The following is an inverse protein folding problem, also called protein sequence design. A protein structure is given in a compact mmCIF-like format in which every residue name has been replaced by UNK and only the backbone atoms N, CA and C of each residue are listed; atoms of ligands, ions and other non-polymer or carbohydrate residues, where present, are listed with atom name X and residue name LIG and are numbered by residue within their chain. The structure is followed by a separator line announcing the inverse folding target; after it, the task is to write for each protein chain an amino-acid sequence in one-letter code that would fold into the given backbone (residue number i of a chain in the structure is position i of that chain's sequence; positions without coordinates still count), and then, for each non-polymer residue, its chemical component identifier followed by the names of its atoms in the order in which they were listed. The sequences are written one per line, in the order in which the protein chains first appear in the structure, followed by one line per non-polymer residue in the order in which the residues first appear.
data_IF_656992466633
#
_entry.id   IF_656992466633
#
_cell.length_a   1.000
_cell.length_b   1.000
_cell.length_c   1.000
_cell.angle_alpha   90.00
_cell.angle_beta   90.00
_cell.angle_gamma   90.00
#
_symmetry.space_group_name_H-M   'P 1'
#
loop_
_entity.id
_entity.type
_entity.pdbx_description
1 polymer ?
#
# COMPACT_ATOMS: atom_id res chain seq x y z
N UNK A 1 15.14 -2.01 -10.31
CA UNK A 1 14.89 -0.71 -11.33
C UNK A 1 13.61 -0.16 -11.38
N UNK A 2 12.36 -1.55 -11.07
CA UNK A 2 11.35 -1.04 -11.08
C UNK A 2 10.53 -0.68 -10.07
N UNK A 3 11.57 -1.06 -8.91
CA UNK A 3 10.56 -0.16 -7.55
C UNK A 3 11.41 1.12 -7.71
N UNK A 4 12.44 1.72 -8.04
CA UNK A 4 12.91 3.18 -8.44
C UNK A 4 11.85 3.75 -8.88
N UNK A 5 11.69 2.97 -9.91
CA UNK A 5 10.69 3.62 -10.74
C UNK A 5 8.95 3.91 -10.22
N UNK A 6 8.32 2.89 -9.62
CA UNK A 6 7.09 3.19 -8.76
C UNK A 6 7.54 4.11 -7.90
N UNK A 7 8.54 4.36 -7.10
CA UNK A 7 8.56 5.24 -5.96
C UNK A 7 8.68 6.47 -6.38
N UNK A 8 9.32 7.21 -7.23
CA UNK A 8 9.37 8.14 -8.12
C UNK A 8 8.12 8.76 -8.97
N UNK A 9 7.20 7.92 -9.18
CA UNK A 9 5.66 8.17 -9.51
C UNK A 9 4.87 8.36 -8.36
N UNK A 10 5.01 7.64 -7.21
CA UNK A 10 4.43 7.64 -6.11
C UNK A 10 4.55 9.10 -5.13
N UNK A 11 6.12 9.39 -5.30
CA UNK A 11 6.33 10.61 -5.08
C UNK A 11 5.68 12.28 -5.62
N UNK A 12 6.05 11.78 -7.28
CA UNK A 12 5.34 12.89 -7.94
C UNK A 12 3.66 13.02 -7.44
N UNK A 13 3.01 11.59 -7.57
CA UNK A 13 1.65 12.14 -7.33
C UNK A 13 1.35 12.27 -6.00
N UNK A 14 2.21 12.13 -4.71
CA UNK A 14 1.61 12.12 -3.47
C UNK A 14 2.28 14.29 -3.23
N UNK A 15 3.26 14.35 -4.10
CA UNK A 15 3.55 15.81 -3.84
C UNK A 15 2.86 17.02 -4.58
N UNK A 16 2.43 16.21 -5.84
CA UNK A 16 1.13 16.66 -6.32
C UNK A 16 -0.42 17.03 -6.24
N UNK A 17 -0.61 16.03 -5.84
CA UNK A 17 -2.15 15.30 -6.17
C UNK A 17 -2.64 14.97 -4.30
N UNK A 18 -1.66 15.47 -3.51
CA UNK A 18 -2.06 15.19 -1.96
C UNK A 18 -2.11 16.71 -1.29
N UNK A 19 -3.19 17.24 -0.35
CA UNK A 19 -2.88 18.25 0.37
C UNK A 19 -1.92 18.16 1.43
N UNK A 20 -1.19 19.06 1.95
CA UNK A 20 -0.24 19.30 2.84
C UNK A 20 -0.50 19.13 4.28
N UNK A 21 -0.48 17.49 4.77
CA UNK A 21 -1.00 16.89 5.76
C UNK A 21 -0.27 15.88 6.51
N UNK A 22 -0.14 15.54 7.23
CA UNK A 22 0.78 14.89 8.63
C UNK A 22 0.46 13.02 7.57
N UNK A 23 -0.10 13.08 6.61
CA UNK A 23 -0.34 11.81 5.70
C UNK A 23 0.42 11.86 4.46
N UNK A 24 0.49 13.04 4.09
CA UNK A 24 1.81 13.30 3.01
C UNK A 24 3.28 13.55 3.41
N UNK A 25 3.42 13.85 4.44
CA UNK A 25 4.33 14.47 4.94
C UNK A 25 5.30 12.38 5.24
N UNK A 26 4.45 11.47 5.54
CA UNK A 26 4.98 10.15 6.25
C UNK A 26 4.88 9.34 5.19
N UNK A 27 4.33 9.56 4.19
CA UNK A 27 4.22 8.69 2.76
C UNK A 27 5.42 9.16 1.92
N UNK A 28 5.58 10.70 2.10
CA UNK A 28 6.85 10.76 1.32
C UNK A 28 8.41 10.54 2.12
N UNK A 29 8.43 10.66 3.38
CA UNK A 29 9.27 10.06 4.20
C UNK A 29 9.64 8.47 4.14
N UNK A 30 8.82 7.87 4.22
CA UNK A 30 8.47 6.57 3.57
C UNK A 30 9.10 6.24 2.67
N UNK A 31 8.83 7.08 1.35
CA UNK A 31 9.23 6.89 -0.30
C UNK A 31 10.88 6.87 -0.32
N UNK A 32 11.29 7.54 0.40
CA UNK A 32 12.69 8.39 1.07
C UNK A 32 13.66 7.52 1.37
N UNK A 33 13.03 6.72 2.50
CA UNK A 33 13.58 5.75 3.56
C UNK A 33 13.95 4.37 1.94
N UNK A 34 13.05 4.06 1.52
CA UNK A 34 12.58 3.03 0.74
C UNK A 34 13.65 3.19 0.04
N UNK A 35 14.04 4.31 -1.11
CA UNK A 35 14.84 4.65 -2.25
C UNK A 35 16.30 4.79 -1.88
N UNK A 36 16.69 5.16 -0.12
CA UNK A 36 17.88 4.88 0.78
C UNK A 36 17.90 3.55 0.93
N UNK A 37 17.22 2.03 1.43
CA UNK A 37 17.26 1.27 1.99
C UNK A 37 17.25 0.44 0.38
N UNK A 38 16.92 0.63 -0.67
CA UNK A 38 16.91 0.36 -2.00
C UNK A 38 18.72 -0.36 -1.98
N UNK A 39 19.35 0.58 -2.01
CA UNK A 39 20.94 0.54 -2.15
C UNK A 39 21.19 -0.75 -1.10
N UNK A 40 20.99 -1.05 -0.30
CA UNK A 40 21.68 -1.93 0.53
C UNK A 40 21.26 -3.84 -0.45
N UNK A 41 20.91 -4.00 -1.41
CA UNK A 41 21.15 -4.79 -2.55
C UNK A 41 22.03 -5.51 -2.22
N UNK A 42 23.19 -4.48 -2.46
CA UNK A 42 25.01 -4.81 -2.56
C UNK A 42 25.62 -5.50 -1.20
N UNK A 43 24.88 -5.60 -0.05
CA UNK A 43 25.31 -6.32 1.11
C UNK A 43 25.05 -7.83 1.05
N UNK A 44 24.00 -8.12 1.48
CA UNK A 44 23.08 -9.59 1.49
C UNK A 44 21.53 -9.56 1.13
N UNK A 45 21.15 -10.47 0.29
CA UNK A 45 19.59 -10.99 -0.13
C UNK A 45 18.85 -10.88 1.35
N UNK A 46 18.88 -11.80 2.04
CA UNK A 46 18.20 -12.02 3.43
C UNK A 46 17.75 -10.32 4.13
N UNK A 47 19.34 -9.60 4.87
CA UNK A 47 19.46 -8.45 5.07
C UNK A 47 18.46 -7.03 4.42
N UNK A 48 18.57 -7.26 3.04
CA UNK A 48 17.41 -6.78 2.05
C UNK A 48 16.12 -6.80 2.41
N UNK A 49 15.67 -8.29 2.35
CA UNK A 49 14.27 -9.23 2.93
C UNK A 49 13.96 -8.36 4.09
N UNK A 50 14.94 -8.65 5.04
CA UNK A 50 14.06 -7.77 6.65
C UNK A 50 13.89 -6.44 6.88
N UNK A 51 15.10 -5.77 6.17
CA UNK A 51 14.70 -4.32 6.16
C UNK A 51 13.63 -3.94 5.53
N UNK A 52 13.19 -4.65 4.69
CA UNK A 52 11.98 -3.71 3.45
C UNK A 52 10.56 -4.31 4.47
N UNK A 53 10.31 -5.53 4.99
CA UNK A 53 9.79 -6.09 5.89
C UNK A 53 9.50 -4.97 6.96
N UNK A 54 10.62 -5.04 7.60
CA UNK A 54 10.41 -4.15 9.07
C UNK A 54 9.89 -2.56 8.45
N UNK A 55 10.31 -2.24 7.33
CA UNK A 55 10.26 -0.74 7.00
C UNK A 55 8.47 -1.02 6.41
N UNK A 56 8.18 -1.68 5.54
CA UNK A 56 6.67 -1.69 5.48
C UNK A 56 5.87 -2.10 7.15
N UNK A 57 6.02 -2.62 7.85
CA UNK A 57 5.63 -2.86 9.25
C UNK A 57 5.47 -1.71 10.02
N UNK A 58 6.85 -0.91 10.38
CA UNK A 58 6.76 0.16 10.93
C UNK A 58 6.25 1.28 10.44
N UNK A 59 6.58 1.61 9.07
CA UNK A 59 5.56 2.83 8.33
C UNK A 59 4.06 2.15 8.51
N UNK A 60 3.53 0.84 8.23
CA UNK A 60 2.35 1.08 7.88
C UNK A 60 1.35 0.95 9.38
N UNK A 61 2.24 0.55 10.87
CA UNK A 61 1.94 0.59 11.94
C UNK A 61 1.80 2.55 12.40
N UNK A 62 3.13 2.87 12.15
CA UNK A 62 3.15 4.40 11.89
C UNK A 62 1.99 4.67 11.48
N UNK A 63 1.26 4.97 10.28
CA UNK A 63 -0.14 5.15 10.08
C UNK A 63 -0.69 5.17 10.59
N UNK A 64 -0.81 4.04 11.17
CA UNK A 64 -2.51 2.85 11.92
C UNK A 64 -2.31 3.80 13.29
N UNK A 65 -1.37 4.11 14.14
CA UNK A 65 -1.02 4.56 15.55
C UNK A 65 -1.54 5.71 15.84
N UNK A 66 -2.13 6.98 14.74
CA UNK A 66 -2.19 8.34 14.77
C UNK A 66 -4.25 8.64 14.45
N UNK A 67 -4.46 7.00 14.64
CA UNK A 67 -6.49 6.88 14.70
C UNK A 67 -6.19 6.01 15.98
N UNK A 68 -7.48 6.80 16.56
CA UNK A 68 -8.00 5.85 17.63
C UNK A 68 -9.11 5.21 17.19
N UNK A 69 -9.31 3.78 16.87
CA UNK A 69 -9.87 2.74 16.11
C UNK A 69 -10.51 1.43 16.66
N UNK A 70 -11.85 1.36 16.57
CA UNK A 70 -12.27 0.35 17.45
C UNK A 70 -11.21 -1.08 16.82
N UNK A 71 -11.38 -2.08 18.07
CA UNK A 71 -10.62 -3.33 18.06
C UNK A 71 -11.06 -4.23 16.61
N UNK A 72 -12.01 -3.78 16.72
CA UNK A 72 -12.91 -4.80 15.21
C UNK A 72 -11.63 -4.26 14.01
N UNK A 73 -11.32 -3.32 13.61
CA UNK A 73 -10.26 -3.06 12.48
C UNK A 73 -8.70 -3.40 12.61
N UNK A 74 -8.39 -4.10 13.83
CA UNK A 74 -7.32 -4.24 13.91
C UNK A 74 -7.33 -6.47 13.89
N UNK A 75 -8.51 -6.36 13.94
CA UNK A 75 -9.31 -7.70 14.02
C UNK A 75 -9.20 -7.71 12.54
N UNK A 76 -9.70 -6.89 11.68
CA UNK A 76 -9.82 -7.31 10.40
C UNK A 76 -8.36 -7.28 9.50
N UNK A 77 -7.50 -6.75 10.24
CA UNK A 77 -6.00 -6.69 9.59
C UNK A 77 -5.22 -7.83 9.80
N UNK A 78 -5.63 -8.32 10.81
CA UNK A 78 -4.99 -9.81 11.40
C UNK A 78 -5.39 -10.64 10.01
N UNK A 79 -7.05 -10.86 10.02
CA UNK A 79 -7.11 -11.96 9.04
C UNK A 79 -7.10 -11.47 7.22
N UNK A 80 -6.98 -10.30 7.05
CA UNK A 80 -6.25 -9.90 5.75
C UNK A 80 -4.77 -10.32 5.81
N UNK A 81 -3.97 -9.97 7.06
CA UNK A 81 -2.53 -10.86 6.69
C UNK A 81 -2.27 -12.25 6.49
N UNK A 82 -3.08 -12.70 7.20
CA UNK A 82 -3.33 -14.31 7.11
C UNK A 82 -3.88 -14.55 5.74
N UNK A 83 -4.89 -14.41 5.33
CA UNK A 83 -5.69 -14.23 3.68
C UNK A 83 -4.16 -13.83 2.24
N UNK A 84 -3.76 -12.69 2.69
CA UNK A 84 -3.01 -12.78 2.28
C UNK A 84 -1.93 -13.32 1.76
N UNK A 85 -1.48 -14.09 3.16
CA UNK A 85 -0.19 -15.36 3.53
C UNK A 85 -0.68 -16.15 2.77
N UNK A 86 -2.27 -16.59 2.63
CA UNK A 86 -2.25 -18.19 1.71
C UNK A 86 -3.10 -17.80 0.28
N UNK A 87 -2.74 -16.51 -0.31
CA UNK A 87 -3.13 -15.80 -1.54
C UNK A 87 -1.82 -16.70 -2.46
N UNK A 88 -0.62 -15.76 -1.09
CA UNK A 88 0.88 -15.72 -1.82
C UNK A 88 1.43 -17.01 -1.86
N UNK A 89 1.00 -18.05 -0.37
CA UNK A 89 1.44 -19.37 -0.80
C UNK A 89 1.09 -20.02 -1.91
N UNK A 90 -0.60 -19.84 -2.05
CA UNK A 90 -1.22 -20.64 -3.52
C UNK A 90 -0.76 -20.19 -4.29
N UNK A 91 -0.20 -18.76 -5.07
CA UNK A 91 -0.05 -18.28 -6.22
C UNK A 91 1.55 -18.98 -6.68
N UNK A 92 2.23 -19.27 -5.05
CA UNK A 92 3.84 -19.63 -5.40
C UNK A 92 4.04 -21.16 -5.66
N UNK A 93 2.98 -21.90 -5.32
CA UNK A 93 2.90 -23.76 -5.35
C UNK A 93 2.33 -23.69 -6.85
N UNK A 94 0.82 -22.90 -7.21
CA UNK A 94 0.26 -22.82 -8.41
C UNK A 94 0.51 -21.52 -9.19
N UNK A 95 1.81 -21.66 -10.01
CA UNK A 95 2.49 -20.06 -10.71
C UNK A 95 1.60 -20.15 -12.01
N UNK A 96 0.63 -21.08 -12.68
CA UNK A 96 -0.16 -20.57 -13.91
C UNK A 96 -1.08 -19.63 -13.22
N UNK A 97 -1.54 -19.57 -11.97
CA UNK A 97 -2.32 -18.31 -11.61
C UNK A 97 -1.65 -16.50 -11.43
N UNK A 98 0.21 -16.82 -11.75
CA UNK A 98 0.38 -15.58 -12.05
C UNK A 98 0.13 -14.76 -12.97
N UNK A 99 -0.05 -15.71 -14.20
CA UNK A 99 -0.60 -14.76 -15.29
C UNK A 99 -1.85 -14.28 -15.36
N UNK A 100 -2.57 -14.50 -14.11
CA UNK A 100 -4.22 -13.64 -14.03
C UNK A 100 -3.59 -12.47 -13.95
N UNK A 101 -4.16 -11.33 -14.66
CA UNK A 101 -3.48 -9.66 -14.83
C UNK A 101 -3.90 -9.80 -12.73
N UNK A 102 -2.57 -9.78 -12.30
CA UNK A 102 -2.08 -9.29 -10.41
C UNK A 102 -2.73 -7.53 -10.20
N UNK A 103 -2.61 -6.93 -11.48
CA UNK A 103 -3.61 -5.61 -11.32
C UNK A 103 -5.24 -5.90 -10.45
N UNK A 104 -5.60 -6.55 -11.30
CA UNK A 104 -7.08 -6.83 -10.41
C UNK A 104 -7.12 -7.35 -8.73
N UNK A 105 -6.15 -7.93 -8.49
CA UNK A 105 -5.77 -8.32 -6.95
C UNK A 105 -5.24 -7.23 -6.23
N UNK A 106 -5.03 -6.52 -6.99
CA UNK A 106 -4.70 -5.30 -5.86
C UNK A 106 -5.91 -4.36 -5.63
N UNK A 107 -6.63 -4.32 -6.90
CA UNK A 107 -7.39 -3.34 -7.44
C UNK A 107 -8.32 -3.86 -5.90
N UNK A 108 -8.77 -5.04 -6.37
CA UNK A 108 -9.66 -5.80 -5.63
C UNK A 108 -9.66 -5.38 -3.80
N UNK A 109 -8.48 -5.46 -3.30
CA UNK A 109 -7.73 -5.52 -1.62
C UNK A 109 -8.13 -4.01 -1.87
N UNK A 110 -7.61 -3.25 -2.39
CA UNK A 110 -7.76 -2.08 -2.02
C UNK A 110 -9.46 -1.36 -2.02
N UNK A 111 -9.88 -2.13 -2.78
CA UNK A 111 -11.46 -1.81 -2.69
C UNK A 111 -12.12 -2.54 -1.65
N UNK A 112 -11.95 -3.27 -1.00
CA UNK A 112 -12.08 -4.08 0.18
C UNK A 112 -11.33 -3.42 1.53
N UNK A 113 -10.21 -2.35 1.45
CA UNK A 113 -10.26 -2.48 2.71
C UNK A 113 -10.30 0.13 2.33
N UNK A 114 -11.14 -0.13 1.24
CA UNK A 114 -12.16 1.05 1.52
C UNK A 114 -12.97 0.82 2.00
N UNK A 115 -14.41 -0.58 1.99
CA UNK A 115 -15.35 -0.98 1.92
C UNK A 115 -14.89 -1.10 3.62
N UNK A 116 -13.94 -1.59 4.43
CA UNK A 116 -13.30 -1.08 6.14
C UNK A 116 -13.13 0.15 6.88
N UNK A 117 -12.55 0.87 5.71
CA UNK A 117 -11.62 2.42 6.43
C UNK A 117 -12.46 3.41 5.34
N UNK A 118 -12.57 4.71 5.65
CA UNK A 118 -12.73 5.78 4.97
C UNK A 118 -11.56 6.36 4.63
N UNK A 119 -10.97 6.45 5.45
CA UNK A 119 -9.40 7.61 5.79
C UNK A 119 -8.21 6.84 5.02
N UNK A 120 -7.61 7.71 3.81
CA UNK A 120 -6.23 7.76 2.95
C UNK A 120 -4.95 7.26 3.64
N UNK A 121 -4.71 7.71 4.77
CA UNK A 121 -3.92 7.26 5.83
C UNK A 121 -4.16 6.02 6.12
N UNK A 122 -5.43 5.82 7.09
CA UNK A 122 -5.51 3.90 7.61
C UNK A 122 -5.58 3.29 6.25
N UNK A 123 -6.22 3.55 5.27
CA UNK A 123 -5.90 2.37 4.44
C UNK A 123 -4.89 2.46 3.90
N UNK A 124 -3.72 3.63 3.99
CA UNK A 124 -2.47 2.87 3.30
C UNK A 124 -1.64 1.85 4.49
N UNK A 125 -1.91 3.34 5.76
CA UNK A 125 -1.26 2.23 7.23
C UNK A 125 -1.65 0.60 6.97
N UNK A 126 -2.54 0.15 6.38
CA UNK A 126 -2.98 -0.98 6.36
C UNK A 126 -2.98 -2.06 5.38
N UNK A 127 -2.88 -1.20 4.28
CA UNK A 127 -1.99 -1.80 3.16
C UNK A 127 -0.61 -2.28 3.62
N UNK A 128 0.22 -0.98 3.83
CA UNK A 128 1.45 -1.48 4.39
C UNK A 128 1.59 -2.89 5.17
N UNK A 129 0.81 -2.74 6.23
CA UNK A 129 1.06 -3.71 7.53
C UNK A 129 0.55 -5.16 6.99
N UNK A 130 -0.33 -4.72 6.12
CA UNK A 130 -0.57 -6.63 5.92
C UNK A 130 -0.07 -6.86 4.65
N UNK A 131 0.69 -6.09 3.70
CA UNK A 131 1.85 -6.35 2.92
C UNK A 131 3.33 -7.08 4.06
N UNK A 132 3.38 -6.05 4.60
CA UNK A 132 4.94 -6.72 5.45
C UNK A 132 4.17 -8.08 6.13
N UNK A 133 3.48 -7.82 7.38
CA UNK A 133 2.87 -9.21 8.13
C UNK A 133 2.67 -10.44 7.21
N UNK A 134 1.63 -10.07 6.10
CA UNK A 134 1.24 -11.12 5.37
C UNK A 134 2.71 -11.78 4.57
N UNK A 135 3.36 -10.90 4.47
CA UNK A 135 4.73 -11.80 3.18
C UNK A 135 5.86 -12.53 4.70
N UNK A 136 5.70 -11.78 5.46
CA UNK A 136 6.30 -12.31 6.66
C UNK A 136 5.96 -13.87 7.11
N UNK A 137 4.92 -14.15 7.37
CA UNK A 137 3.45 -15.07 7.66
C UNK A 137 4.17 -16.31 6.12
N UNK A 138 4.67 -15.49 5.21
CA UNK A 138 4.85 -16.59 3.63
C UNK A 138 5.84 -16.80 4.03
N UNK A 139 6.83 -16.19 4.49
CA UNK A 139 8.24 -16.26 4.16
C UNK A 139 8.23 -16.91 5.72
N UNK A 140 7.73 -17.14 6.82
CA UNK A 140 8.41 -18.32 8.03
C UNK A 140 7.47 -19.78 7.73
N UNK A 141 6.28 -19.88 6.98
CA UNK A 141 6.08 -20.91 6.38
C UNK A 141 6.96 -21.68 5.48
N UNK A 142 7.22 -20.66 4.47
CA UNK A 142 8.59 -21.57 3.08
C UNK A 142 9.77 -22.01 3.92
N UNK A 143 10.27 -20.90 5.02
CA UNK A 143 11.26 -21.66 5.44
C UNK A 143 11.03 -23.15 6.57
N UNK A 144 9.91 -22.94 6.81
CA UNK A 144 9.65 -24.82 7.55
C UNK A 144 9.81 -25.51 6.24
N UNK A 145 9.21 -25.19 5.08
CA UNK A 145 10.09 -26.58 4.28
C UNK A 145 10.50 -26.22 3.68
N UNK A 146 11.70 -25.18 4.03
CA UNK A 146 13.55 -25.55 3.22
C UNK A 146 13.23 -24.60 1.76
N UNK A 147 11.93 -23.63 1.45
CA UNK A 147 12.17 -23.24 0.62
C UNK A 147 12.00 -21.69 0.32
N UNK A 148 12.57 -20.99 1.03
CA UNK A 148 12.79 -19.53 1.90
C UNK A 148 13.15 -18.68 0.06
N UNK A 149 14.33 -19.32 -0.64
CA UNK A 149 14.70 -18.52 -2.01
C UNK A 149 13.49 -18.30 -2.83
N UNK A 150 12.68 -18.97 -2.77
CA UNK A 150 11.40 -18.45 -3.70
C UNK A 150 10.30 -17.13 -2.96
N UNK A 151 11.02 -16.65 -2.03
CA UNK A 151 10.22 -15.01 -1.57
C UNK A 151 11.29 -14.27 -2.48
N UNK A 152 11.15 -13.77 -3.37
CA UNK A 152 11.65 -12.22 -4.20
C UNK A 152 11.01 -10.89 -3.63
N UNK A 153 12.17 -10.26 -2.90
CA UNK A 153 11.84 -8.91 -2.40
C UNK A 153 11.44 -8.25 -3.31
N UNK A 154 12.09 -7.99 -4.89
CA UNK A 154 12.11 -6.96 -5.19
C UNK A 154 10.32 -6.54 -6.11
N UNK A 155 9.57 -8.27 -6.59
CA UNK A 155 8.28 -8.42 -6.71
C UNK A 155 7.28 -7.55 -6.12
N UNK A 156 7.91 -8.33 -5.18
CA UNK A 156 6.95 -8.10 -3.61
C UNK A 156 6.94 -6.35 -2.98
N UNK A 157 7.97 -5.76 -3.27
CA UNK A 157 7.99 -4.00 -3.25
C UNK A 157 6.94 -3.28 -4.53
N UNK A 158 7.31 -4.19 -5.54
CA UNK A 158 6.58 -3.35 -6.47
C UNK A 158 5.04 -3.74 -6.55
N UNK A 159 4.82 -4.37 -5.81
CA UNK A 159 2.95 -5.07 -5.51
C UNK A 159 2.61 -4.30 -4.41
N UNK A 160 3.30 -3.73 -3.37
CA UNK A 160 3.18 -2.81 -2.41
C UNK A 160 2.88 -1.41 -2.92
N UNK A 161 3.99 -0.88 -3.80
CA UNK A 161 3.96 0.34 -4.49
C UNK A 161 2.89 0.21 -5.48
N UNK A 162 2.28 -0.66 -6.48
CA UNK A 162 1.13 -0.46 -7.32
C UNK A 162 -0.22 -0.40 -6.04
N UNK A 163 -0.43 -0.95 -5.51
CA UNK A 163 -1.04 -0.93 -4.39
C UNK A 163 -1.21 0.62 -3.67
N UNK A 164 -0.40 0.95 -3.54
CA UNK A 164 -0.42 2.57 -2.82
C UNK A 164 -0.39 3.30 -4.36
N UNK A 165 -0.29 3.18 -5.05
CA UNK A 165 -0.62 3.89 -6.48
C UNK A 165 -2.10 3.93 -7.27
N UNK A 166 -3.09 2.86 -6.74
CA UNK A 166 -4.15 2.43 -7.23
C UNK A 166 -4.73 3.22 -6.15
N UNK A 167 -4.64 3.21 -4.40
CA UNK A 167 -4.87 3.71 -3.65
C UNK A 167 -5.38 5.59 -3.99
N UNK A 168 -4.06 6.03 -4.52
CA UNK A 168 -3.77 7.60 -4.62
C UNK A 168 -4.67 7.52 -5.80
N UNK A 169 -4.99 7.04 -6.90
CA UNK A 169 -5.50 6.91 -8.31
C UNK A 169 -7.42 7.31 -7.85
N UNK A 170 -8.10 6.22 -6.79
CA UNK A 170 -8.60 6.15 -6.54
C UNK A 170 -8.77 7.60 -5.66
N UNK A 171 -8.10 7.74 -4.84
CA UNK A 171 -8.43 8.92 -3.79
C UNK A 171 -8.39 10.32 -4.73
N UNK A 172 -7.26 10.51 -5.43
CA UNK A 172 -7.53 11.68 -6.51
C UNK A 172 -8.54 11.76 -7.56
N UNK A 173 -9.15 10.76 -8.25
CA UNK A 173 -10.73 10.45 -8.83
C UNK A 173 -12.04 11.26 -7.73
N UNK A 174 -12.23 11.11 -6.29
CA UNK A 174 -12.98 11.31 -5.84
C UNK A 174 -12.59 12.71 -5.03
N UNK A 175 -11.45 13.24 -4.78
CA UNK A 175 -11.23 14.83 -4.56
C UNK A 175 -11.70 15.35 -6.05
N UNK A 176 -11.26 15.25 -7.03
CA UNK A 176 -11.96 15.48 -8.66
C UNK A 176 -13.22 15.90 -8.43
N UNK A 177 -13.92 14.47 -8.64
CA UNK A 177 -15.35 14.25 -8.46
C UNK A 177 -16.06 15.53 -7.11
N UNK A 178 -15.34 15.79 -6.07
CA UNK A 178 -15.88 16.27 -4.76
C UNK A 178 -16.10 18.00 -5.55
N UNK A 179 -14.64 17.72 -5.99
CA UNK A 179 -14.52 19.30 -6.39
C UNK A 179 -15.48 20.15 -7.58
N UNK A 180 -15.55 19.21 -9.31
CA UNK A 180 -16.48 19.14 -10.04
C UNK A 180 -17.40 19.54 -9.24
N UNK A 181 -18.43 18.38 -8.31
CA UNK A 181 -20.00 18.82 -7.82
C UNK A 181 -19.96 19.67 -7.04
N UNK A 182 -18.54 20.44 -6.59
CA UNK A 182 -19.00 21.50 -5.61
C UNK A 182 -18.69 22.83 -6.34
N UNK A 183 -17.99 22.65 -7.87
CA UNK A 183 -17.89 24.16 -8.86
C UNK A 183 -19.75 24.18 -9.06
N UNK A 184 -20.66 23.26 -9.57
CA UNK A 184 -21.78 23.62 -9.85
C UNK A 184 -22.94 24.36 -9.20
N UNK A 185 -22.68 23.63 -7.39
CA UNK A 185 -23.05 25.06 -6.56
C UNK A 185 -23.07 26.12 -6.36
N UNK A 186 -21.42 26.55 -6.76
CA UNK A 186 -21.27 28.52 -6.77
C UNK A 186 -22.10 29.23 -7.92
N UNK A 187 -22.22 28.62 -9.33
CA UNK A 187 -22.65 29.24 -9.91
C UNK A 187 -24.22 29.62 -10.01
N UNK A 188 -25.04 29.17 -8.39
CA UNK A 188 -26.51 29.28 -8.50
C UNK A 188 -26.66 30.39 -7.52
N UNK A 189 -25.80 30.94 -7.07
CA UNK A 189 -25.75 32.02 -6.43
C UNK A 189 -25.45 33.38 -6.28
N UNK A 190 -25.21 33.92 -7.58
CA UNK A 190 -25.04 35.30 -8.44
C UNK A 190 -26.04 35.88 -8.93
N UNK A 191 -26.81 35.19 -9.88
CA UNK A 191 -28.00 36.07 -10.53
C UNK A 191 -29.47 36.03 -9.86
N UNK A 192 -29.51 36.62 -7.99
CA UNK A 192 -30.26 37.45 -7.66
C UNK A 192 -30.79 38.56 -7.37
N UNK A 193 -29.64 38.72 -7.84
CA UNK A 193 -29.73 40.93 -7.04
C UNK A 193 -29.49 41.16 -8.67
N UNK A 194 -30.38 41.58 -9.65
CA UNK A 194 -29.96 42.58 -10.89
C UNK A 194 -31.78 43.02 -11.19
#
# INVERSE_FOLDING_TARGET
MAVYWYAWVLMICIWFFMKQTSARTSLLFFLCVLMCTFSWTFIHPSVYLYAHLGLLMVFGLHLLSFQQRPLVIYFWLFFLSIGFSSVSLFITIHPVWTHLPGFSLGVAVVLLLRMILSDLRGIAGFWLTMNGAGMTLTYVVLRLYGREGVVMTAPLLVFALKGLLILLFVHGLRTLKKNNAGAGKSKYKGDAYA
#
